data_IF_067891928469
#
_entry.id   IF_067891928469
#
_cell.length_a   1.000
_cell.length_b   1.000
_cell.length_c   1.000
_cell.angle_alpha   90.00
_cell.angle_beta   90.00
_cell.angle_gamma   90.00
#
_symmetry.space_group_name_H-M   'P 1'
#
loop_
_entity.id
_entity.type
_entity.pdbx_description
1 polymer ?
#
# COMPACT_ATOMS: atom_id res chain seq x y z
N UNK A 1 31.32 1.02 -5.60
CA UNK A 1 30.21 1.60 -5.70
C UNK A 1 29.17 1.01 -6.51
N UNK A 2 28.39 -0.02 -6.11
CA UNK A 2 27.48 -0.90 -6.53
C UNK A 2 26.62 0.01 -6.86
N UNK A 3 26.07 0.07 -8.29
CA UNK A 3 24.46 0.76 -8.57
C UNK A 3 23.93 -0.90 -8.47
N UNK A 4 22.74 -0.08 -7.15
CA UNK A 4 21.87 -1.06 -6.52
C UNK A 4 20.89 -0.72 -7.67
N UNK A 5 20.77 -1.74 -8.74
CA UNK A 5 19.93 -1.71 -9.66
C UNK A 5 18.57 -2.49 -9.22
N UNK A 6 17.78 -1.06 -8.99
CA UNK A 6 16.17 -1.01 -8.66
C UNK A 6 15.79 -2.10 -9.83
N UNK A 7 15.63 -3.11 -9.51
CA UNK A 7 15.02 -4.13 -10.84
C UNK A 7 13.59 -5.01 -10.05
N UNK A 8 13.60 -5.16 -9.37
CA UNK A 8 12.67 -5.66 -8.06
C UNK A 8 11.92 -4.71 -7.13
N UNK A 9 11.04 -5.21 -6.15
CA UNK A 9 9.87 -4.36 -5.10
C UNK A 9 11.17 -4.67 -4.34
N UNK A 10 11.60 -5.37 -3.75
CA UNK A 10 12.69 -5.64 -2.65
C UNK A 10 14.40 -4.62 -2.38
N UNK A 11 14.19 -4.43 -3.43
CA UNK A 11 15.47 -2.88 -3.98
C UNK A 11 15.02 -1.68 -3.47
N UNK A 12 14.15 -1.95 -3.95
CA UNK A 12 12.83 -0.45 -3.30
C UNK A 12 13.01 -0.28 -1.68
N UNK A 13 12.70 -1.81 -1.32
CA UNK A 13 12.32 -1.78 -0.18
C UNK A 13 13.53 -1.75 1.07
N UNK A 14 14.74 -1.99 0.36
CA UNK A 14 15.76 -2.07 0.92
C UNK A 14 16.72 -0.52 0.72
N UNK A 15 16.14 -0.09 -0.13
CA UNK A 15 16.72 1.52 -0.88
C UNK A 15 16.10 2.59 0.71
N UNK A 16 17.58 2.93 1.30
CA UNK A 16 16.99 4.17 2.35
C UNK A 16 16.81 5.13 1.77
N UNK A 17 17.14 6.00 0.42
CA UNK A 17 17.05 6.45 -0.40
C UNK A 17 15.82 6.91 -0.72
N UNK A 18 15.15 5.99 -1.45
CA UNK A 18 13.94 5.65 -1.56
C UNK A 18 12.39 5.22 -0.34
N UNK A 19 12.94 5.03 0.46
CA UNK A 19 12.57 4.73 2.30
C UNK A 19 12.25 6.46 2.06
N UNK A 20 13.56 7.00 2.75
CA UNK A 20 13.21 8.46 3.00
C UNK A 20 12.53 9.83 2.00
N UNK A 21 12.32 9.16 0.92
CA UNK A 21 11.68 9.86 -0.08
C UNK A 21 10.16 9.78 -0.28
N UNK A 22 10.08 8.48 0.36
CA UNK A 22 8.28 8.23 0.89
C UNK A 22 7.64 8.72 2.25
N UNK A 23 8.85 8.44 3.36
CA UNK A 23 8.59 8.87 4.57
C UNK A 23 8.58 10.58 4.21
N UNK A 24 9.77 10.91 3.70
CA UNK A 24 10.26 12.68 4.36
C UNK A 24 9.76 13.33 3.45
N UNK A 25 9.75 13.05 2.18
CA UNK A 25 9.03 13.87 0.81
C UNK A 25 10.11 15.19 0.74
N UNK A 26 11.50 15.33 0.91
CA UNK A 26 11.74 16.41 0.82
C UNK A 26 11.56 16.80 -0.74
N UNK A 27 11.55 17.96 -1.05
CA UNK A 27 12.08 18.90 -2.72
C UNK A 27 13.18 18.11 -3.17
N UNK A 28 13.95 18.47 -2.17
CA UNK A 28 15.67 17.67 -3.06
C UNK A 28 15.29 15.75 -3.52
N UNK A 29 14.46 15.22 -3.11
CA UNK A 29 14.31 14.11 -3.20
C UNK A 29 13.26 13.67 -4.14
N UNK A 30 12.26 14.21 -4.03
CA UNK A 30 11.55 14.32 -5.07
C UNK A 30 11.79 14.77 -6.37
N UNK A 31 12.48 15.64 -6.59
CA UNK A 31 13.16 16.07 -7.97
C UNK A 31 13.99 14.29 -8.36
N UNK A 32 14.53 14.26 -7.50
CA UNK A 32 15.86 13.13 -7.57
C UNK A 32 14.89 11.73 -7.96
N UNK A 33 13.99 11.77 -7.20
CA UNK A 33 12.94 10.09 -8.32
C UNK A 33 12.20 10.59 -8.88
N UNK A 34 11.12 11.45 -9.16
CA UNK A 34 10.81 12.09 -10.60
C UNK A 34 11.64 11.99 -11.97
N UNK A 35 13.13 12.72 -11.61
CA UNK A 35 13.74 12.36 -13.27
C UNK A 35 14.16 10.88 -13.10
N UNK A 36 14.36 10.04 -12.12
CA UNK A 36 14.54 8.63 -12.09
C UNK A 36 13.53 7.82 -12.42
N UNK A 37 11.88 8.18 -12.04
CA UNK A 37 11.01 8.00 -12.98
C UNK A 37 10.71 8.36 -14.42
N UNK A 38 10.91 9.32 -14.69
CA UNK A 38 10.99 9.73 -16.37
C UNK A 38 11.58 8.96 -17.28
N UNK A 39 13.01 8.74 -16.35
CA UNK A 39 13.97 7.57 -17.40
C UNK A 39 13.30 6.61 -17.42
N UNK A 40 12.78 5.75 -16.19
CA UNK A 40 12.88 4.27 -16.22
C UNK A 40 11.08 4.58 -15.61
N UNK A 41 9.69 4.58 -16.73
CA UNK A 41 8.75 4.18 -16.46
C UNK A 41 8.20 3.04 -15.69
N UNK A 42 9.23 2.11 -16.95
CA UNK A 42 8.68 0.63 -16.44
C UNK A 42 8.85 -0.09 -14.85
N UNK A 43 9.66 1.08 -13.98
CA UNK A 43 9.87 1.06 -12.82
C UNK A 43 8.83 1.38 -11.70
N UNK A 44 8.09 2.21 -12.17
CA UNK A 44 7.10 3.63 -11.60
C UNK A 44 5.90 2.69 -11.04
N UNK A 45 5.62 1.23 -11.51
CA UNK A 45 4.95 0.35 -11.08
C UNK A 45 5.61 -0.73 -10.02
N UNK A 46 6.57 -0.72 -9.81
CA UNK A 46 7.37 -1.35 -8.80
C UNK A 46 7.63 -0.28 -7.44
N UNK A 47 7.80 0.78 -7.94
CA UNK A 47 8.55 1.63 -6.73
C UNK A 47 6.58 1.99 -6.53
N UNK A 48 5.77 2.26 -6.91
CA UNK A 48 3.92 2.59 -6.54
C UNK A 48 3.58 1.69 -5.41
N UNK A 49 3.82 0.02 -5.90
CA UNK A 49 3.75 -1.15 -5.07
C UNK A 49 4.93 -0.86 -3.67
N UNK A 50 5.62 -1.02 -3.71
CA UNK A 50 6.70 -1.07 -2.77
C UNK A 50 6.46 0.70 -1.70
N UNK A 51 5.86 1.82 -2.22
CA UNK A 51 5.51 2.98 -1.77
C UNK A 51 4.20 2.50 -1.11
N UNK A 52 3.10 1.53 -1.79
CA UNK A 52 1.92 1.07 -0.53
C UNK A 52 2.13 0.49 0.40
N UNK A 53 3.45 -0.97 0.29
CA UNK A 53 3.98 -1.66 1.30
C UNK A 53 4.51 -0.76 2.63
N UNK A 54 4.91 0.27 2.04
CA UNK A 54 6.32 1.16 3.03
C UNK A 54 5.46 2.14 4.28
N UNK A 55 4.27 3.07 3.09
CA UNK A 55 2.57 3.28 3.64
C UNK A 55 2.09 2.65 5.02
N UNK A 56 2.10 0.87 4.78
CA UNK A 56 1.06 0.49 4.74
C UNK A 56 -0.23 0.65 4.71
N UNK A 57 -0.17 1.33 2.93
CA UNK A 57 -1.45 1.26 2.42
C UNK A 57 -1.69 0.36 2.10
N UNK A 58 -2.40 -1.14 2.96
CA UNK A 58 -2.83 -2.45 2.40
C UNK A 58 -3.95 -2.02 1.66
N UNK A 59 -3.57 -2.63 0.61
CA UNK A 59 -4.27 -3.09 -0.39
C UNK A 59 -4.64 -4.25 -0.02
N UNK A 60 -4.84 -4.39 0.90
CA UNK A 60 -6.10 -5.38 1.02
C UNK A 60 -7.40 -4.41 1.21
N UNK A 61 -8.68 -5.01 0.09
CA UNK A 61 -9.95 -5.03 0.82
C UNK A 61 -10.13 -5.81 1.81
N UNK A 62 -9.92 -5.11 2.82
CA UNK A 62 -10.17 -4.90 4.72
C UNK A 62 -11.65 -4.50 4.54
N UNK A 63 -12.59 -5.14 4.14
CA UNK A 63 -13.91 -5.44 4.18
C UNK A 63 -14.40 -3.68 4.37
N UNK A 64 -14.78 -3.40 3.12
CA UNK A 64 -15.06 -2.15 3.33
C UNK A 64 -16.09 -1.67 4.12
N UNK A 65 -15.98 -0.55 5.02
CA UNK A 65 -16.77 -0.42 6.20
C UNK A 65 -18.37 -0.16 5.76
N UNK A 66 -18.18 -0.21 4.92
CA UNK A 66 -20.02 -1.40 3.75
C UNK A 66 -19.92 -2.78 4.20
N UNK A 67 -19.00 -3.10 3.88
CA UNK A 67 -19.12 -4.48 3.94
C UNK A 67 -19.09 -5.28 5.51
N UNK A 68 -18.65 -4.55 6.28
CA UNK A 68 -18.43 -4.75 7.56
C UNK A 68 -20.03 -4.44 8.34
N UNK A 69 -20.58 -3.85 7.77
CA UNK A 69 -21.61 -3.07 8.62
C UNK A 69 -23.00 -4.23 7.95
N UNK A 70 -22.95 -4.71 6.98
CA UNK A 70 -23.76 -5.64 5.85
C UNK A 70 -23.16 -6.70 6.89
N UNK A 71 -22.40 -6.95 6.76
CA UNK A 71 -22.07 -8.34 7.91
C UNK A 71 -22.67 -8.30 9.25
N UNK A 72 -22.21 -7.26 10.00
CA UNK A 72 -22.99 -6.97 11.13
C UNK A 72 -24.17 -6.93 11.66
N UNK A 73 -25.02 -6.93 10.35
CA UNK A 73 -26.48 -6.86 10.76
C UNK A 73 -26.89 -8.24 10.51
N UNK A 74 -26.09 -8.54 9.59
CA UNK A 74 -26.37 -10.24 9.12
C UNK A 74 -26.58 -10.84 10.22
N UNK A 75 -25.52 -11.24 10.82
CA UNK A 75 -24.74 -11.64 12.54
C UNK A 75 -25.85 -11.55 13.47
N UNK A 76 -26.64 -10.22 13.28
CA UNK A 76 -27.75 -9.73 14.69
C UNK A 76 -29.16 -9.92 14.19
N UNK A 77 -29.42 -10.59 12.93
CA UNK A 77 -30.35 -10.50 12.51
C UNK A 77 -30.72 -12.10 12.53
N UNK A 78 -29.57 -13.10 12.61
CA UNK A 78 -29.52 -13.98 12.60
C UNK A 78 -29.84 -14.85 13.98
N UNK A 79 -29.33 -14.28 14.97
CA UNK A 79 -29.49 -14.22 16.24
C UNK A 79 -30.57 -13.93 16.60
N UNK A 80 -31.34 -12.80 16.44
CA UNK A 80 -32.69 -12.62 16.56
C UNK A 80 -33.74 -13.36 15.72
N UNK A 81 -33.31 -14.22 15.18
CA UNK A 81 -34.42 -14.99 14.24
C UNK A 81 -34.39 -16.48 15.21
N UNK A 82 -33.03 -16.80 15.21
CA UNK A 82 -32.71 -18.11 15.91
C UNK A 82 -33.64 -17.65 17.60
N UNK A 83 -33.45 -16.29 18.24
CA UNK A 83 -34.10 -15.93 19.63
C UNK A 83 -35.75 -15.91 19.50
N UNK A 84 -36.28 -15.56 18.60
CA UNK A 84 -37.52 -15.87 18.05
C UNK A 84 -38.47 -17.12 17.90
N UNK A 85 -37.50 -18.36 17.78
CA UNK A 85 -38.01 -19.39 17.82
C UNK A 85 -37.67 -20.60 18.81
N UNK A 86 -37.79 -20.00 20.26
CA UNK A 86 -37.95 -20.17 21.44
C UNK A 86 -39.08 -20.03 22.39
#
# INVERSE_FOLDING_TARGET
MGKDKLNNIEDFLTNDSFICYVFEQTSSLKKHWDDYFKCNPEKESLARNARQILLNEDDKPGISSTEKEELKQRILSTIMKVNSYK
#
